data_IF_275371737053
#
_entry.id   IF_275371737053
#
_cell.length_a   1.000
_cell.length_b   1.000
_cell.length_c   1.000
_cell.angle_alpha   90.00
_cell.angle_beta   90.00
_cell.angle_gamma   90.00
#
_symmetry.space_group_name_H-M   'P 1'
#
loop_
_entity.id
_entity.type
_entity.pdbx_description
1 polymer ?
#
# COMPACT_ATOMS: atom_id res chain seq x y z
N UNK A 1 22.82 2.60 2.34
CA UNK A 1 21.81 3.14 2.45
C UNK A 1 21.19 3.16 1.42
N UNK A 2 20.08 2.73 0.89
CA UNK A 2 19.18 3.24 0.15
C UNK A 2 18.30 3.94 -0.38
N UNK A 3 18.59 4.85 -0.84
CA UNK A 3 17.31 5.63 -0.89
C UNK A 3 16.08 5.24 -1.48
N UNK A 4 15.14 5.09 -0.51
CA UNK A 4 14.47 4.29 -0.95
C UNK A 4 12.81 5.28 -1.34
N UNK A 5 13.31 6.56 -1.62
CA UNK A 5 12.10 7.57 -1.69
C UNK A 5 11.64 8.14 -3.02
N UNK A 6 12.86 6.77 -3.88
CA UNK A 6 12.80 6.55 -5.43
C UNK A 6 10.98 5.77 -5.75
N UNK A 7 10.76 4.77 -4.61
CA UNK A 7 9.60 4.22 -4.51
C UNK A 7 8.50 5.05 -4.74
N UNK A 8 8.13 6.13 -4.13
CA UNK A 8 7.56 6.87 -3.68
C UNK A 8 7.05 8.09 -4.67
N UNK A 9 6.01 8.08 -5.67
CA UNK A 9 5.65 9.47 -5.84
C UNK A 9 4.15 9.96 -6.62
N UNK A 10 3.79 11.17 -6.38
CA UNK A 10 2.55 11.50 -6.03
C UNK A 10 1.29 11.42 -7.81
N UNK A 11 1.06 10.79 -7.83
CA UNK A 11 -0.25 10.70 -8.61
C UNK A 11 -1.47 11.30 -8.56
N UNK A 12 -2.23 12.12 -9.02
CA UNK A 12 -3.85 12.63 -8.46
C UNK A 12 -3.72 12.94 -6.98
N UNK A 13 -2.65 13.71 -6.30
CA UNK A 13 -2.49 13.89 -5.42
C UNK A 13 -2.58 12.80 -4.17
N UNK A 14 -2.12 11.61 -4.57
CA UNK A 14 -2.22 10.57 -3.97
C UNK A 14 -0.97 9.90 -3.69
N UNK A 15 -0.25 9.30 -2.57
CA UNK A 15 1.34 9.22 -2.71
C UNK A 15 0.81 7.61 -3.03
N UNK A 16 1.91 7.31 -4.09
CA UNK A 16 2.27 5.49 -4.46
C UNK A 16 3.59 5.18 -4.32
N UNK A 17 3.12 4.29 -3.58
CA UNK A 17 4.78 3.69 -3.33
C UNK A 17 4.21 2.14 -4.40
N UNK A 18 5.94 2.13 -5.09
CA UNK A 18 6.08 0.85 -6.26
C UNK A 18 7.10 -0.24 -5.04
N UNK A 19 6.25 -1.23 -5.23
CA UNK A 19 6.80 -2.21 -4.04
C UNK A 19 7.78 -3.09 -5.50
N UNK A 20 9.21 -3.91 -4.67
CA UNK A 20 9.98 -4.64 -5.47
C UNK A 20 9.55 -5.71 -6.00
N UNK A 21 10.30 -6.48 -6.84
CA UNK A 21 9.86 -7.33 -7.80
C UNK A 21 9.05 -8.67 -6.34
N UNK A 22 10.32 -8.63 -5.26
CA UNK A 22 10.06 -9.70 -4.41
C UNK A 22 10.02 -8.98 -2.74
N UNK A 23 9.07 -8.95 -2.09
CA UNK A 23 8.94 -8.85 -0.91
C UNK A 23 9.36 -10.10 -0.08
N UNK A 24 10.34 -9.84 0.63
CA UNK A 24 10.98 -10.76 1.79
C UNK A 24 11.24 -9.92 3.30
N UNK A 25 11.66 -10.72 4.15
CA UNK A 25 11.97 -10.32 5.16
C UNK A 25 12.62 -8.44 5.34
N UNK A 26 13.70 -8.88 4.11
CA UNK A 26 14.52 -7.19 4.17
C UNK A 26 13.64 -6.10 3.57
N UNK A 27 12.89 -6.33 2.35
CA UNK A 27 12.62 -5.41 1.67
C UNK A 27 11.16 -5.02 2.23
N UNK A 28 10.70 -6.29 2.99
CA UNK A 28 9.26 -5.91 3.89
C UNK A 28 9.75 -4.70 4.38
N UNK A 29 11.22 -4.66 5.67
CA UNK A 29 11.37 -3.83 6.57
C UNK A 29 11.55 -2.26 5.53
N UNK A 30 12.14 -2.42 4.76
CA UNK A 30 12.51 -1.17 3.60
C UNK A 30 10.97 -0.37 3.65
N UNK A 31 9.93 -1.59 3.02
CA UNK A 31 8.67 -1.15 2.57
C UNK A 31 8.25 -0.53 3.60
N UNK A 32 8.09 -1.16 4.82
CA UNK A 32 7.33 -0.27 5.83
C UNK A 32 7.71 1.06 6.14
N UNK A 33 9.15 1.13 5.99
CA UNK A 33 9.86 2.61 6.50
C UNK A 33 9.12 3.87 5.64
N UNK A 34 9.03 2.90 4.21
CA UNK A 34 8.46 4.19 3.14
C UNK A 34 6.91 4.34 3.11
N UNK A 35 6.55 3.61 3.76
CA UNK A 35 4.70 3.75 4.16
C UNK A 35 4.91 4.21 4.99
N UNK A 36 5.18 3.92 6.38
CA UNK A 36 4.91 5.05 7.37
C UNK A 36 5.64 6.26 7.57
N UNK A 37 6.45 6.52 6.75
CA UNK A 37 7.06 7.68 6.35
C UNK A 37 5.52 8.60 5.55
N UNK A 38 5.42 8.18 4.54
CA UNK A 38 4.50 8.74 3.66
C UNK A 38 3.16 9.05 4.60
N UNK A 39 2.90 7.87 5.63
CA UNK A 39 1.41 8.12 6.37
C UNK A 39 1.98 9.99 7.28
N UNK A 40 2.91 9.84 7.39
CA UNK A 40 3.15 10.51 8.61
C UNK A 40 3.38 11.76 8.20
N UNK A 41 3.67 12.21 6.42
CA UNK A 41 3.48 13.02 6.29
C UNK A 41 1.89 14.17 5.88
N UNK A 42 1.29 12.95 6.77
CA UNK A 42 -0.04 13.66 6.28
C UNK A 42 -1.41 13.14 5.25
N UNK A 43 -0.74 11.91 4.52
CA UNK A 43 -1.48 11.45 3.81
C UNK A 43 -2.51 10.17 4.40
N UNK A 44 -3.29 10.61 4.22
CA UNK A 44 -4.50 9.69 5.10
C UNK A 44 -4.64 8.32 3.48
N UNK A 45 -4.72 8.38 2.60
CA UNK A 45 -4.53 7.36 1.68
C UNK A 45 -3.12 7.45 1.02
N UNK A 46 -2.73 5.96 1.32
CA UNK A 46 -1.57 5.83 0.58
C UNK A 46 -1.66 4.43 -0.29
N UNK A 47 -1.10 4.17 -1.79
CA UNK A 47 -1.48 3.36 -2.33
C UNK A 47 0.11 2.77 -2.76
N UNK A 48 -0.03 1.06 -2.71
CA UNK A 48 0.73 0.33 -2.73
C UNK A 48 0.79 -0.18 -4.36
N UNK A 49 1.69 -0.26 -5.09
CA UNK A 49 1.76 -0.33 -6.69
C UNK A 49 2.21 -2.02 -6.48
N UNK A 50 1.85 -3.22 -6.49
CA UNK A 50 2.16 -4.23 -6.74
C UNK A 50 2.23 -5.44 -7.86
N UNK A 51 2.41 -4.14 -8.52
CA UNK A 51 2.08 -4.55 -10.40
C UNK A 51 3.65 -5.82 -10.78
N UNK A 52 4.50 -5.38 -10.50
CA UNK A 52 5.95 -6.06 -10.61
C UNK A 52 6.41 -6.69 -9.63
N UNK A 53 5.03 -6.66 -8.38
CA UNK A 53 5.93 -7.85 -7.20
C UNK A 53 5.10 -9.06 -7.56
N UNK A 54 5.87 -10.46 -7.88
CA UNK A 54 5.80 -11.35 -8.20
C UNK A 54 5.86 -12.25 -7.32
N UNK A 55 6.82 -12.38 -5.94
CA UNK A 55 6.98 -13.04 -4.67
C UNK A 55 6.19 -12.14 -3.27
N UNK A 56 5.55 -12.44 -2.38
CA UNK A 56 5.48 -12.07 -1.11
C UNK A 56 4.96 -12.71 -0.38
N UNK A 57 6.03 -12.70 0.71
CA UNK A 57 6.00 -13.96 1.93
C UNK A 57 5.09 -13.43 2.94
N UNK A 58 5.49 -14.15 4.21
CA UNK A 58 4.20 -14.15 4.95
C UNK A 58 5.47 -12.86 5.89
N UNK A 59 6.20 -12.25 5.44
CA UNK A 59 6.57 -11.01 6.65
C UNK A 59 5.99 -9.88 5.96
N UNK A 60 5.80 -9.82 4.35
CA UNK A 60 5.46 -8.82 3.39
C UNK A 60 4.02 -8.94 3.41
N UNK A 61 3.37 -10.10 3.79
CA UNK A 61 1.68 -9.63 3.80
C UNK A 61 1.71 -9.08 5.38
N UNK A 62 1.83 -9.51 6.24
CA UNK A 62 2.18 -9.03 7.76
C UNK A 62 2.56 -7.57 8.13
N UNK A 63 3.15 -6.91 6.89
CA UNK A 63 3.89 -5.79 6.74
C UNK A 63 2.65 -4.83 6.22
N UNK A 64 2.24 -5.50 5.22
CA UNK A 64 1.03 -4.60 4.55
C UNK A 64 -0.29 -4.47 5.62
N UNK A 65 -0.20 -5.62 6.07
CA UNK A 65 -1.72 -5.50 6.96
C UNK A 65 -1.36 -4.23 8.45
N UNK A 66 -0.41 -4.76 9.06
CA UNK A 66 -0.37 -3.92 10.14
C UNK A 66 0.04 -2.27 9.34
N UNK A 67 0.41 -1.76 8.51
CA UNK A 67 0.41 -0.51 8.05
C UNK A 67 -0.81 0.14 7.75
N UNK A 68 -1.83 -0.82 6.69
CA UNK A 68 -3.08 -0.82 6.78
C UNK A 68 -3.65 -0.25 8.15
N UNK A 69 -3.52 -1.49 9.01
CA UNK A 69 -4.42 -0.92 10.75
C UNK A 69 -3.82 0.16 11.33
N UNK A 70 -2.64 0.59 10.94
CA UNK A 70 -2.28 1.98 11.14
C UNK A 70 -2.50 2.82 10.89
N UNK A 71 -2.61 3.06 9.67
CA UNK A 71 -3.41 3.87 9.21
C UNK A 71 -4.99 4.02 9.38
N UNK A 72 -5.45 2.81 9.71
CA UNK A 72 -7.00 3.12 9.35
C UNK A 72 -7.00 3.81 11.01
N UNK A 73 -6.39 3.48 11.95
CA UNK A 73 -6.73 4.37 13.69
C UNK A 73 -6.44 5.87 13.18
N UNK A 74 -5.84 6.50 11.76
CA UNK A 74 -5.62 7.61 12.02
C UNK A 74 -6.97 7.91 10.63
N UNK A 75 -7.49 7.36 10.15
CA UNK A 75 -8.58 7.74 9.55
C UNK A 75 -8.47 7.49 8.04
N UNK A 76 -7.61 6.87 8.09
CA UNK A 76 -6.82 6.59 6.45
C UNK A 76 -7.25 5.74 5.80
N UNK A 77 -6.20 4.77 5.00
CA UNK A 77 -6.12 3.35 4.15
C UNK A 77 -5.20 3.07 3.55
N UNK A 78 -4.29 1.69 3.34
CA UNK A 78 -3.81 1.59 2.33
C UNK A 78 -4.51 0.79 1.32
N UNK A 79 -4.21 1.11 0.47
CA UNK A 79 -4.38 0.47 -0.86
C UNK A 79 -3.98 -0.24 -1.38
N UNK A 80 -4.02 -1.66 -2.32
CA UNK A 80 -2.97 -2.68 -3.93
C UNK A 80 -3.43 -2.27 -4.62
N UNK A 81 -2.72 -2.07 -5.28
CA UNK A 81 -2.52 -2.66 -6.74
C UNK A 81 -2.17 -3.89 -7.48
N UNK A 82 -2.90 -4.75 -7.71
CA UNK A 82 -3.28 -5.95 -7.91
C UNK A 82 -3.34 -6.54 -8.87
N UNK A 83 -2.94 -6.53 -10.28
CA UNK A 83 -3.43 -7.07 -11.32
C UNK A 83 -4.04 -8.46 -11.22
N UNK A 84 -4.60 -8.87 -12.17
CA UNK A 84 -4.84 -10.12 -12.45
C UNK A 84 -4.35 -10.86 -12.81
N UNK A 85 -3.99 -12.14 -12.12
CA UNK A 85 -3.27 -13.24 -12.84
C UNK A 85 -1.91 -13.15 -11.35
N UNK A 86 -0.86 -14.29 -11.47
CA UNK A 86 0.09 -14.55 -10.96
C UNK A 86 -0.31 -14.69 -9.61
N UNK A 87 0.69 -14.46 -8.74
CA UNK A 87 1.23 -15.26 -7.16
C UNK A 87 0.40 -14.40 -5.78
N UNK A 88 0.88 -13.27 -6.23
CA UNK A 88 0.44 -12.24 -5.41
C UNK A 88 -1.28 -12.01 -5.31
N UNK A 89 -1.69 -11.56 -6.40
CA UNK A 89 -3.18 -11.77 -6.21
C UNK A 89 -4.06 -12.84 -5.41
N UNK A 90 -3.03 -14.04 -5.85
CA UNK A 90 -3.99 -15.64 -5.07
C UNK A 90 -3.71 -15.54 -3.74
N UNK A 91 -2.60 -15.32 -3.20
CA UNK A 91 -1.96 -15.07 -2.37
C UNK A 91 -2.96 -14.08 -1.06
N UNK A 92 -3.00 -13.00 -1.68
CA UNK A 92 -3.95 -11.86 -1.14
C UNK A 92 -5.63 -12.24 -0.65
N UNK A 93 -6.05 -13.62 -2.07
CA UNK A 93 -7.28 -13.92 -1.44
C UNK A 93 -7.04 -15.11 -0.76
N UNK A 94 -6.15 -16.18 -0.81
CA UNK A 94 -6.29 -17.45 0.04
C UNK A 94 -6.06 -16.76 1.72
N UNK A 95 -5.55 -15.95 2.08
CA UNK A 95 -5.20 -15.11 3.29
C UNK A 95 -6.44 -14.18 3.54
N UNK A 96 -7.17 -13.91 3.06
CA UNK A 96 -8.16 -13.38 2.82
C UNK A 96 -7.71 -11.75 3.38
N UNK A 97 -6.66 -11.59 2.73
CA UNK A 97 -6.31 -9.78 3.13
C UNK A 97 -7.14 -9.17 2.03
N UNK A 98 -7.03 -9.46 1.13
CA UNK A 98 -8.04 -8.75 0.03
C UNK A 98 -9.27 -8.62 0.48
N UNK A 99 -9.73 -8.98 2.02
CA UNK A 99 -11.23 -8.20 2.50
C UNK A 99 -10.66 -6.96 4.02
N UNK A 100 -9.33 -7.49 3.64
CA UNK A 100 -9.26 -5.94 5.00
C UNK A 100 -8.89 -5.26 4.47
N UNK A 101 -7.83 -4.99 2.92
CA UNK A 101 -6.99 -4.31 2.75
C UNK A 101 -7.82 -3.88 1.10
N UNK A 102 -8.16 -2.18 1.03
CA UNK A 102 -8.74 -2.53 -0.21
C UNK A 102 -7.62 -2.72 -1.40
N UNK A 103 -7.99 -3.61 -2.61
CA UNK A 103 -7.71 -4.11 -3.54
C UNK A 103 -8.31 -3.84 -4.63
N UNK A 104 -6.80 -2.93 -5.94
CA UNK A 104 -7.55 -2.84 -7.40
C UNK A 104 -7.00 -3.06 -8.08
N UNK A 105 -7.53 -3.62 -9.32
CA UNK A 105 -6.75 -4.06 -10.67
C UNK A 105 -5.80 -3.13 -11.35
N UNK A 106 -5.96 -1.79 -11.02
CA UNK A 106 -4.83 -1.03 -11.76
C UNK A 106 -4.93 0.47 -11.21
N UNK A 107 -3.62 0.65 -11.41
CA UNK A 107 -3.34 2.05 -10.47
C UNK A 107 -4.60 3.18 -10.86
N UNK A 108 -4.83 3.28 -11.71
CA UNK A 108 -5.63 4.28 -12.17
C UNK A 108 -6.83 4.34 -11.03
N UNK A 109 -7.71 2.62 -10.90
CA UNK A 109 -8.69 2.93 -10.01
C UNK A 109 -8.31 3.14 -8.74
N UNK A 110 -6.96 2.35 -8.39
CA UNK A 110 -6.91 2.99 -7.10
C UNK A 110 -6.99 4.19 -6.68
N UNK A 111 -6.02 5.10 -7.54
CA UNK A 111 -5.67 6.50 -7.29
C UNK A 111 -7.45 7.23 -7.79
N UNK A 112 -7.79 6.87 -8.28
CA UNK A 112 -9.12 7.44 -9.00
C UNK A 112 -10.19 7.70 -7.74
N UNK A 113 -10.02 6.51 -6.60
CA UNK A 113 -11.20 6.17 -6.01
C UNK A 113 -10.18 6.56 -4.41
N UNK A 114 -9.73 7.83 -4.46
CA UNK A 114 -8.87 7.94 -3.38
C UNK A 114 -8.85 9.23 -2.72
N UNK A 115 -9.85 9.98 -2.72
CA UNK A 115 -10.14 11.36 -2.63
C UNK A 115 -9.40 11.63 -0.93
N UNK A 116 -8.07 11.88 -0.95
CA UNK A 116 -6.68 12.42 -0.21
C UNK A 116 -7.74 13.30 0.75
N UNK A 117 -7.97 14.89 -0.03
CA UNK A 117 -8.39 15.29 1.04
C UNK A 117 -9.57 15.38 1.86
N UNK A 118 -10.51 14.49 1.31
CA UNK A 118 -11.88 13.81 1.83
C UNK A 118 -11.91 13.03 3.22
N UNK A 119 -10.25 12.29 3.05
CA UNK A 119 -10.38 11.37 4.05
C UNK A 119 -9.96 11.65 4.79
N UNK A 120 -8.90 13.23 4.67
CA UNK A 120 -7.81 13.54 6.00
C UNK A 120 -9.20 14.59 7.10
N UNK A 121 -10.22 15.40 5.80
CA UNK A 121 -11.20 16.20 6.81
C UNK A 121 -12.04 15.13 7.61
N UNK A 122 -12.45 13.64 7.52
CA UNK A 122 -13.26 13.24 8.18
C UNK A 122 -12.09 12.28 9.30
N UNK A 123 -10.95 12.55 9.26
CA UNK A 123 -10.47 11.88 10.11
C UNK A 123 -10.22 12.80 11.48
N UNK A 124 -10.22 14.21 10.96
CA UNK A 124 -10.32 15.34 12.12
C UNK A 124 -11.62 15.40 12.86
N UNK A 125 -12.80 14.43 12.40
CA UNK A 125 -13.78 14.94 13.41
C UNK A 125 -13.85 13.80 14.09
#
# INVERSE_FOLDING_TARGET
MSDIRYLYKMIGGVPVVTAPAEIDITSADQLRTVLLDTAARGHATVVVDLTLTGFCDCCGLHTLLRVHKLAQADGGELRLVTPAGGMVPRILALTCLDRLIPCFASLQEAVAQAPAAANRRRATR
#
